data_IF_755947418921
#
_entry.id   IF_755947418921
#
_cell.length_a   1.000
_cell.length_b   1.000
_cell.length_c   1.000
_cell.angle_alpha   90.00
_cell.angle_beta   90.00
_cell.angle_gamma   90.00
#
_symmetry.space_group_name_H-M   'P 1'
#
loop_
_entity.id
_entity.type
_entity.pdbx_description
1 polymer ?
#
# COMPACT_ATOMS: atom_id res chain seq x y z
N UNK A 1 51.56 -8.63 2.67
CA UNK A 1 50.42 -7.70 2.62
C UNK A 1 49.10 -8.20 2.36
N UNK A 2 48.59 -7.72 2.99
CA UNK A 2 47.01 -8.06 2.83
C UNK A 2 46.43 -7.74 1.41
N UNK A 3 45.75 -8.64 1.13
CA UNK A 3 44.82 -8.56 -0.01
C UNK A 3 43.63 -7.08 0.50
N UNK A 4 43.94 -6.36 -1.12
CA UNK A 4 42.16 -5.72 -0.83
C UNK A 4 41.40 -6.55 -1.48
N UNK A 5 40.36 -7.53 -0.91
CA UNK A 5 39.12 -7.83 -1.44
C UNK A 5 38.55 -6.22 -2.02
N UNK A 6 38.32 -6.01 -2.87
CA UNK A 6 37.40 -5.00 -3.34
C UNK A 6 36.10 -5.05 -3.32
N UNK A 7 35.75 -4.49 -2.74
CA UNK A 7 34.23 -4.38 -2.45
C UNK A 7 33.47 -4.47 -3.80
N UNK A 8 32.46 -5.92 -3.97
CA UNK A 8 32.01 -5.86 -5.46
C UNK A 8 31.20 -4.40 -5.55
N UNK A 9 31.26 -3.58 -6.37
CA UNK A 9 30.27 -2.85 -6.61
C UNK A 9 29.18 -3.19 -6.30
N UNK A 10 28.53 -1.96 -5.02
CA UNK A 10 26.92 -2.90 -4.90
C UNK A 10 26.24 -2.37 -5.86
N UNK A 11 25.26 -4.20 -6.35
CA UNK A 11 24.08 -4.16 -7.14
C UNK A 11 23.27 -2.72 -7.18
N UNK A 12 23.14 -2.23 -8.26
CA UNK A 12 22.23 -1.16 -8.23
C UNK A 12 20.96 -1.50 -8.48
N UNK A 13 20.19 -0.93 -6.95
CA UNK A 13 19.20 -1.53 -6.71
C UNK A 13 18.86 -0.08 -6.37
N UNK A 14 18.57 1.00 -7.03
CA UNK A 14 17.83 2.49 -6.99
C UNK A 14 17.01 2.57 -8.06
N UNK A 15 15.20 3.33 -7.49
CA UNK A 15 14.39 3.75 -8.43
C UNK A 15 14.65 5.52 -8.26
N UNK A 16 14.73 6.02 -9.43
CA UNK A 16 14.52 7.49 -9.67
C UNK A 16 12.99 7.78 -9.68
N UNK A 17 12.97 9.01 -8.82
CA UNK A 17 11.81 9.76 -8.90
C UNK A 17 11.83 10.91 -10.19
N UNK A 18 10.48 11.21 -10.33
CA UNK A 18 9.46 12.65 -11.18
C UNK A 18 10.35 13.74 -10.57
N UNK A 19 9.96 13.57 -9.30
CA UNK A 19 11.03 14.56 -8.13
C UNK A 19 12.46 14.90 -8.54
N UNK A 20 12.75 13.84 -8.81
CA UNK A 20 14.63 14.25 -9.04
C UNK A 20 15.11 13.52 -7.86
N UNK A 21 14.56 12.89 -6.74
CA UNK A 21 15.11 11.98 -6.11
C UNK A 21 15.47 10.75 -5.98
N UNK A 22 16.17 10.32 -5.27
CA UNK A 22 16.76 8.13 -5.44
C UNK A 22 16.26 7.90 -4.28
N UNK A 23 15.22 6.48 -4.85
CA UNK A 23 15.63 5.55 -3.30
C UNK A 23 16.25 4.60 -3.44
N UNK A 24 17.20 4.14 -2.96
CA UNK A 24 17.76 2.62 -2.65
C UNK A 24 16.94 2.40 -1.77
N UNK A 25 16.57 0.87 -2.77
CA UNK A 25 15.35 -0.10 -2.32
C UNK A 25 16.12 -1.42 -1.15
N UNK A 26 17.34 -1.21 -1.20
CA UNK A 26 17.87 -2.54 -0.46
C UNK A 26 18.19 -1.99 1.21
N UNK A 27 18.58 -0.66 1.02
CA UNK A 27 18.24 -0.05 2.28
C UNK A 27 18.05 1.44 1.87
N UNK A 28 16.55 1.65 2.25
CA UNK A 28 15.94 2.89 2.09
C UNK A 28 16.14 3.75 3.38
N UNK A 29 16.49 5.11 2.79
CA UNK A 29 16.88 6.31 3.67
C UNK A 29 15.45 6.75 4.12
N UNK A 30 14.85 7.05 5.22
CA UNK A 30 13.40 7.62 5.49
C UNK A 30 13.65 8.93 4.52
N UNK A 31 14.88 9.65 4.65
CA UNK A 31 14.89 11.33 3.98
C UNK A 31 14.78 11.57 2.78
N UNK A 32 14.83 10.26 1.74
CA UNK A 32 14.81 10.06 0.37
C UNK A 32 13.28 10.04 0.00
N UNK A 33 12.38 9.61 0.98
CA UNK A 33 10.77 9.45 0.74
C UNK A 33 9.72 10.65 1.03
N UNK A 34 9.10 11.42 -0.36
CA UNK A 34 8.62 11.82 -0.18
C UNK A 34 6.85 11.83 -0.59
N UNK A 35 6.24 12.45 0.34
CA UNK A 35 5.12 11.72 -0.39
C UNK A 35 3.90 12.00 -1.69
N UNK A 36 4.58 13.29 -2.35
CA UNK A 36 3.97 13.18 -3.58
C UNK A 36 4.73 12.17 -4.44
N UNK A 37 6.26 11.56 -3.94
CA UNK A 37 6.49 10.11 -5.16
C UNK A 37 5.42 9.19 -4.97
N UNK A 38 5.42 8.97 -3.64
CA UNK A 38 4.14 7.84 -2.76
C UNK A 38 2.92 8.18 -3.94
N UNK A 39 2.36 8.81 -3.77
CA UNK A 39 1.10 9.41 -4.45
C UNK A 39 1.20 9.05 -5.35
N UNK A 40 1.92 9.48 -6.76
CA UNK A 40 2.18 9.37 -7.97
C UNK A 40 2.28 8.38 -8.33
N UNK A 41 3.33 7.39 -7.35
CA UNK A 41 3.09 5.75 -7.92
C UNK A 41 2.34 4.68 -7.86
N UNK A 42 1.46 4.79 -6.75
CA UNK A 42 0.18 3.90 -6.06
C UNK A 42 -1.03 4.53 -7.02
N UNK A 43 -1.08 6.02 -7.98
CA UNK A 43 -1.79 6.18 -8.31
C UNK A 43 -2.01 5.67 -9.67
N UNK A 44 -0.63 5.04 -10.16
CA UNK A 44 -0.85 4.75 -11.40
C UNK A 44 -0.29 2.93 -11.44
N UNK A 45 0.21 2.45 -10.54
CA UNK A 45 -0.30 0.92 -10.02
C UNK A 45 -1.49 0.27 -9.81
N UNK A 46 -1.72 -0.96 -10.90
CA UNK A 46 -3.27 -1.17 -11.30
C UNK A 46 -3.23 -1.98 -10.08
N UNK A 47 -3.92 -2.48 -9.43
CA UNK A 47 -4.54 -3.68 -8.93
C UNK A 47 -5.15 -4.74 -9.80
N UNK A 48 -5.22 -6.00 -9.09
CA UNK A 48 -5.90 -7.26 -10.15
C UNK A 48 -5.04 -7.23 -11.57
N UNK A 49 -3.76 -6.79 -11.13
CA UNK A 49 -3.14 -7.13 -12.90
C UNK A 49 -3.90 -6.27 -13.68
N UNK A 50 -4.50 -5.15 -13.44
CA UNK A 50 -5.66 -4.25 -14.26
C UNK A 50 -6.92 -5.15 -15.04
N UNK A 51 -7.25 -6.25 -14.53
CA UNK A 51 -8.69 -7.00 -14.67
C UNK A 51 -9.50 -6.61 -13.69
N UNK A 52 -10.03 -4.83 -14.35
CA UNK A 52 -11.03 -4.52 -13.58
C UNK A 52 -11.91 -3.90 -14.80
N UNK A 53 -13.69 -3.89 -14.40
CA UNK A 53 -14.61 -3.41 -14.85
C UNK A 53 -13.68 -1.67 -14.88
N UNK A 54 -14.69 -0.51 -16.09
CA UNK A 54 -14.20 0.73 -16.03
C UNK A 54 -12.95 0.99 -16.83
N UNK A 55 -13.59 2.26 -17.33
CA UNK A 55 -12.71 2.93 -18.19
C UNK A 55 -11.13 3.53 -17.80
N UNK A 56 -10.83 3.41 -16.30
CA UNK A 56 -9.86 3.31 -15.50
C UNK A 56 -9.48 2.38 -14.74
N UNK A 57 -7.95 2.33 -14.37
CA UNK A 57 -7.30 1.38 -13.34
C UNK A 57 -8.19 1.68 -11.82
N UNK A 58 -8.84 0.33 -11.53
CA UNK A 58 -8.34 0.83 -9.98
C UNK A 58 -7.13 0.30 -9.53
N UNK A 59 -6.63 1.43 -8.99
CA UNK A 59 -5.19 1.50 -8.67
C UNK A 59 -4.94 1.40 -6.96
N UNK A 60 -3.22 1.28 -6.47
CA UNK A 60 -3.63 1.13 -5.08
C UNK A 60 -3.55 2.33 -4.34
N UNK A 61 -3.38 3.73 -5.01
CA UNK A 61 -3.74 4.53 -4.13
C UNK A 61 -5.53 4.85 -3.80
N UNK A 62 -6.68 4.08 -4.40
CA UNK A 62 -7.85 4.18 -4.12
C UNK A 62 -8.41 3.04 -3.49
N UNK A 63 -7.07 1.66 -3.41
CA UNK A 63 -7.25 0.99 -2.72
C UNK A 63 -6.59 1.23 -0.85
N UNK A 64 -5.79 1.88 -1.02
CA UNK A 64 -5.28 2.52 0.11
C UNK A 64 -6.67 3.29 1.25
N UNK A 65 -6.88 4.41 0.12
CA UNK A 65 -7.61 5.17 1.02
C UNK A 65 -9.35 4.15 1.53
N UNK A 66 -9.28 3.29 0.41
CA UNK A 66 -10.74 2.24 1.12
C UNK A 66 -10.00 1.51 2.16
N UNK A 67 -9.16 0.90 2.24
CA UNK A 67 -8.60 0.03 3.32
C UNK A 67 -8.17 1.23 4.34
N UNK A 68 -7.77 2.57 4.55
CA UNK A 68 -8.25 3.13 5.35
C UNK A 68 -9.57 3.70 6.26
N UNK A 69 -10.39 3.98 5.01
CA UNK A 69 -11.97 4.33 5.77
C UNK A 69 -12.84 3.09 6.02
N UNK A 70 -12.16 1.61 5.79
CA UNK A 70 -12.57 0.81 6.43
C UNK A 70 -11.99 0.30 8.26
N UNK A 71 -10.97 0.60 8.16
CA UNK A 71 -10.23 0.50 9.16
C UNK A 71 -11.06 1.55 10.15
N UNK A 72 -10.93 3.06 9.43
CA UNK A 72 -11.97 3.62 10.46
C UNK A 72 -12.99 3.44 11.16
N UNK A 73 -14.11 2.41 10.00
CA UNK A 73 -15.27 1.89 10.32
C UNK A 73 -15.73 1.34 11.31
N UNK A 74 -14.17 0.13 11.17
CA UNK A 74 -14.40 -1.09 12.29
C UNK A 74 -13.69 -0.87 13.37
N UNK A 75 -13.35 0.44 13.52
CA UNK A 75 -12.47 0.95 15.21
C UNK A 75 -12.47 2.57 14.88
N UNK A 76 -13.32 3.00 15.35
CA UNK A 76 -14.29 4.63 15.39
C UNK A 76 -12.66 5.27 16.41
N UNK A 77 -12.64 4.82 17.00
CA UNK A 77 -11.86 5.54 18.19
C UNK A 77 -10.13 5.26 17.58
N UNK A 78 -9.64 5.15 16.87
CA UNK A 78 -8.36 5.15 16.16
C UNK A 78 -7.77 6.59 16.41
N UNK A 79 -6.36 6.77 16.54
CA UNK A 79 -5.76 8.29 16.32
C UNK A 79 -5.63 7.94 15.00
N UNK A 80 -4.86 9.48 15.28
CA UNK A 80 -5.00 9.92 13.71
C UNK A 80 -3.53 9.10 12.77
N UNK A 81 -2.29 8.97 13.52
CA UNK A 81 -1.22 8.43 13.25
C UNK A 81 -1.37 6.74 12.94
N UNK A 82 -2.24 6.28 13.79
CA UNK A 82 -2.89 4.99 13.26
C UNK A 82 -3.67 4.50 11.75
N UNK A 83 -4.27 5.67 11.72
CA UNK A 83 -5.11 6.04 10.67
C UNK A 83 -4.18 6.07 9.31
N UNK A 84 -3.34 6.61 9.60
CA UNK A 84 -2.03 7.39 8.80
C UNK A 84 -1.31 6.17 8.23
N UNK A 85 -1.32 4.97 9.50
CA UNK A 85 -0.31 4.11 8.97
C UNK A 85 -1.50 3.01 7.88
N UNK A 86 -2.98 2.84 8.48
CA UNK A 86 -3.16 2.27 7.43
C UNK A 86 -3.27 2.95 5.92
N UNK A 87 -3.62 4.26 6.07
CA UNK A 87 -3.19 4.64 4.80
C UNK A 87 -1.83 4.31 4.20
N UNK A 88 -0.97 3.92 4.55
CA UNK A 88 0.25 3.86 4.13
C UNK A 88 0.58 2.10 3.96
N UNK A 89 -0.34 1.75 4.39
CA UNK A 89 -0.07 0.19 4.30
C UNK A 89 0.38 -0.62 3.12
N UNK A 90 0.22 -0.33 1.76
CA UNK A 90 0.74 -0.17 0.74
C UNK A 90 1.80 0.47 0.06
N UNK A 91 1.72 1.72 0.84
CA UNK A 91 2.89 2.68 0.58
C UNK A 91 4.36 1.53 -0.39
N UNK A 92 5.37 0.89 0.10
CA UNK A 92 6.16 0.23 -0.42
C UNK A 92 5.94 0.00 -1.95
N UNK A 93 4.89 0.04 -2.38
CA UNK A 93 3.98 -0.51 -4.01
C UNK A 93 4.55 0.53 -4.59
N UNK A 94 4.78 1.73 -4.44
CA UNK A 94 5.43 2.70 -5.41
C UNK A 94 6.62 2.44 -6.20
N UNK A 95 7.50 1.46 -5.34
CA UNK A 95 8.68 1.36 -5.95
C UNK A 95 8.84 -0.47 -6.02
N UNK A 96 8.10 -1.21 -5.44
CA UNK A 96 8.25 -2.45 -5.72
C UNK A 96 7.23 -2.72 -6.69
N UNK A 97 6.27 -2.25 -6.90
CA UNK A 97 4.64 -2.82 -7.60
C UNK A 97 4.01 -3.33 -6.27
N UNK A 98 2.58 -3.41 -7.14
CA UNK A 98 1.66 -4.62 -6.49
C UNK A 98 1.52 -5.91 -7.16
N UNK A 99 2.15 -7.03 -6.39
CA UNK A 99 1.58 -8.11 -6.69
C UNK A 99 0.71 -9.04 -5.81
N UNK A 100 0.39 -9.58 -6.52
CA UNK A 100 -0.88 -10.62 -6.29
C UNK A 100 -0.47 -11.32 -5.10
N UNK A 101 -0.95 -11.69 -3.92
CA UNK A 101 -0.80 -12.42 -2.62
C UNK A 101 -0.41 -13.88 -3.33
N UNK A 102 -0.47 -14.61 -4.10
CA UNK A 102 -0.44 -16.10 -4.09
C UNK A 102 1.38 -16.05 -5.13
N UNK A 103 1.72 -14.62 -5.50
CA UNK A 103 2.82 -14.76 -6.16
C UNK A 103 3.97 -13.93 -4.62
N UNK A 104 3.63 -13.39 -3.91
CA UNK A 104 4.41 -12.38 -2.55
C UNK A 104 4.41 -14.06 -2.10
N UNK A 105 3.59 -14.91 -2.13
CA UNK A 105 4.18 -16.35 -0.81
C UNK A 105 4.90 -16.85 -1.91
N UNK A 106 5.12 -17.22 -3.37
CA UNK A 106 6.13 -17.67 -4.06
C UNK A 106 7.59 -17.08 -4.25
N UNK A 107 7.90 -15.91 -3.79
CA UNK A 107 9.27 -15.17 -4.03
C UNK A 107 10.18 -15.50 -2.82
N UNK A 108 9.32 -15.64 -1.21
CA UNK A 108 9.87 -16.23 -0.14
C UNK A 108 10.24 -14.98 0.39
N UNK A 109 11.51 -15.30 1.76
CA UNK A 109 11.55 -14.20 2.62
C UNK A 109 12.33 -12.90 2.12
N UNK A 110 13.11 -13.26 1.20
CA UNK A 110 14.12 -11.74 0.92
C UNK A 110 13.18 -10.56 0.50
N UNK A 111 11.70 -11.11 0.19
CA UNK A 111 10.96 -9.90 -0.51
C UNK A 111 10.41 -9.40 0.74
N UNK A 112 9.91 -10.41 1.56
CA UNK A 112 9.01 -9.59 2.39
C UNK A 112 10.12 -8.68 3.71
N UNK A 113 11.48 -9.14 3.93
CA UNK A 113 12.16 -8.62 4.46
C UNK A 113 11.96 -6.98 3.98
N UNK A 114 12.51 -6.92 2.21
CA UNK A 114 12.70 -5.94 1.50
C UNK A 114 11.27 -4.63 1.79
N UNK A 115 10.05 -5.64 1.97
CA UNK A 115 8.53 -4.76 2.27
C UNK A 115 8.89 -4.12 3.41
N UNK A 116 9.68 -5.25 4.33
CA UNK A 116 9.10 -4.84 6.18
C UNK A 116 10.21 -3.63 6.00
N UNK A 117 11.30 -3.41 5.70
CA UNK A 117 12.53 -2.42 5.53
C UNK A 117 11.90 -1.40 4.39
N UNK A 118 11.29 -1.30 3.63
CA UNK A 118 10.50 -0.33 2.92
C UNK A 118 9.34 0.56 3.82
N UNK A 119 8.32 -0.29 4.14
CA UNK A 119 7.56 0.07 5.42
C UNK A 119 8.23 0.78 6.28
N UNK A 120 9.40 0.29 7.17
CA UNK A 120 9.60 1.14 8.32
C UNK A 120 10.32 2.14 7.64
N UNK A 121 10.75 2.78 6.73
CA UNK A 121 11.30 3.97 6.21
C UNK A 121 10.64 4.75 5.85
N UNK A 122 9.50 4.58 5.43
CA UNK A 122 8.52 5.34 4.94
C UNK A 122 7.74 5.40 6.15
N UNK A 123 7.43 4.90 7.20
CA UNK A 123 6.57 5.28 8.40
C UNK A 123 7.46 6.02 9.46
N UNK A 124 9.08 6.17 9.11
CA UNK A 124 10.20 7.09 9.62
C UNK A 124 9.68 8.54 9.03
N UNK A 125 9.71 8.67 7.91
CA UNK A 125 9.65 9.91 7.23
C UNK A 125 8.47 10.60 7.59
N UNK A 126 7.65 9.54 8.23
CA UNK A 126 6.21 10.70 8.41
C UNK A 126 5.88 10.76 9.93
N UNK A 127 7.03 10.54 10.89
CA UNK A 127 7.17 10.24 12.22
C UNK A 127 6.62 9.23 12.87
N UNK A 128 6.02 7.87 12.14
CA UNK A 128 5.11 7.08 12.88
C UNK A 128 6.03 6.27 13.44
N UNK A 129 5.63 5.35 14.57
CA UNK A 129 6.77 3.93 14.72
C UNK A 129 6.92 3.08 13.67
N UNK A 130 8.26 2.99 13.49
CA UNK A 130 8.56 1.85 12.39
C UNK A 130 7.97 0.68 11.38
N UNK A 131 7.31 -0.04 12.95
CA UNK A 131 6.96 -1.51 12.99
C UNK A 131 5.30 -0.89 13.50
N UNK A 132 4.45 -1.67 12.77
CA UNK A 132 2.97 -1.81 13.42
C UNK A 132 2.73 -2.92 14.64
N UNK A 133 2.05 -2.41 15.69
CA UNK A 133 1.24 -3.49 16.70
C UNK A 133 0.60 -4.23 16.01
N UNK A 134 1.27 -5.60 16.31
CA UNK A 134 0.16 -7.26 16.21
C UNK A 134 -1.06 -6.58 15.66
N UNK A 135 -1.67 -5.94 17.12
CA UNK A 135 -3.47 -5.94 17.01
C UNK A 135 -3.83 -5.08 16.21
N UNK A 136 -2.99 -4.08 15.82
CA UNK A 136 -3.15 -2.92 14.43
C UNK A 136 -3.12 -3.62 13.14
N UNK A 137 -1.93 -4.63 13.10
CA UNK A 137 -1.19 -5.12 11.98
C UNK A 137 -2.63 -6.30 11.52
N UNK A 138 -2.98 -7.05 12.14
CA UNK A 138 -4.54 -7.68 11.98
C UNK A 138 -5.58 -6.89 11.85
N UNK A 139 -5.82 -5.47 12.47
CA UNK A 139 -6.89 -4.63 11.80
C UNK A 139 -6.93 -4.57 10.49
N UNK A 140 -5.55 -3.84 10.35
CA UNK A 140 -5.12 -3.57 8.70
C UNK A 140 -5.49 -4.96 8.07
N UNK A 141 -4.77 -5.60 7.79
CA UNK A 141 -5.09 -7.29 7.40
C UNK A 141 -6.86 -7.39 7.09
N UNK A 142 -7.57 -7.13 7.99
CA UNK A 142 -8.95 -7.33 8.21
C UNK A 142 -9.24 -6.44 6.95
N UNK A 143 -8.58 -5.35 7.18
CA UNK A 143 -9.88 -4.18 6.44
C UNK A 143 -9.25 -4.69 5.06
N UNK A 144 -8.21 -4.63 4.63
CA UNK A 144 -7.50 -5.28 3.71
C UNK A 144 -8.37 -6.36 3.04
N UNK A 145 -8.40 -7.44 3.41
CA UNK A 145 -9.20 -8.33 3.29
C UNK A 145 -10.89 -7.81 2.89
N UNK A 146 -11.13 -7.15 3.55
CA UNK A 146 -12.52 -6.57 3.24
C UNK A 146 -12.75 -5.74 1.64
N UNK A 147 -11.98 -4.37 1.73
CA UNK A 147 -11.45 -4.37 0.68
C UNK A 147 -11.09 -4.91 -0.53
N UNK A 148 -10.41 -5.78 -0.90
CA UNK A 148 -10.64 -7.11 -1.62
C UNK A 148 -11.69 -7.86 -1.77
N UNK A 149 -12.62 -8.03 -0.77
CA UNK A 149 -13.82 -8.27 -1.48
C UNK A 149 -14.33 -7.82 -2.29
N UNK A 150 -14.52 -6.28 -1.57
CA UNK A 150 -15.72 -5.41 -2.46
C UNK A 150 -14.89 -5.02 -4.15
N UNK A 151 -13.58 -5.17 -3.75
CA UNK A 151 -13.09 -5.02 -5.44
C UNK A 151 -13.31 -6.24 -6.20
N UNK A 152 -12.81 -7.61 -5.53
CA UNK A 152 -13.40 -8.34 -6.60
C UNK A 152 -14.78 -8.39 -6.91
N UNK A 153 -15.74 -8.01 -6.10
CA UNK A 153 -17.13 -8.57 -6.58
C UNK A 153 -17.48 -7.41 -7.74
N UNK A 154 -17.18 -6.02 -6.97
CA UNK A 154 -17.66 -4.99 -8.11
C UNK A 154 -16.65 -5.35 -9.43
N UNK A 155 -15.65 -5.12 -9.51
CA UNK A 155 -14.75 -4.42 -10.10
C UNK A 155 -13.98 -5.98 -11.04
N UNK A 156 -13.43 -6.51 -9.94
CA UNK A 156 -12.94 -7.79 -11.07
C UNK A 156 -13.57 -8.97 -11.43
N UNK A 157 -14.83 -9.25 -10.86
CA UNK A 157 -15.58 -9.95 -12.02
C UNK A 157 -15.59 -11.56 -11.37
N UNK A 158 -15.32 -11.40 -9.52
CA UNK A 158 -15.56 -12.12 -9.12
C UNK A 158 -17.18 -12.71 -8.70
N UNK A 159 -17.72 -13.75 -8.24
CA UNK A 159 -18.74 -13.68 -7.27
C UNK A 159 -18.23 -13.82 -5.98
N UNK A 160 -19.73 -13.69 -5.50
CA UNK A 160 -20.17 -13.37 -4.04
C UNK A 160 -19.74 -14.43 -2.69
N UNK A 161 -19.87 -15.22 -3.67
CA UNK A 161 -19.32 -17.21 -2.83
C UNK A 161 -18.16 -17.13 -3.08
N UNK A 162 -17.55 -16.90 -4.09
CA UNK A 162 -15.87 -16.85 -4.51
C UNK A 162 -15.13 -15.94 -3.38
N UNK A 163 -15.47 -14.91 -3.50
CA UNK A 163 -14.71 -13.54 -3.05
C UNK A 163 -14.83 -14.03 -1.28
N UNK A 164 -16.49 -14.31 -0.94
CA UNK A 164 -16.24 -14.41 0.56
C UNK A 164 -15.67 -15.82 0.75
N UNK A 165 -15.44 -16.59 0.06
CA UNK A 165 -14.30 -17.64 0.35
C UNK A 165 -12.92 -17.46 0.73
N UNK A 166 -12.65 -16.63 -0.30
CA UNK A 166 -10.82 -16.09 -0.19
C UNK A 166 -11.00 -15.31 0.63
N UNK A 167 -11.87 -14.36 0.79
CA UNK A 167 -11.09 -12.87 1.41
C UNK A 167 -11.79 -12.68 3.07
N UNK A 168 -13.29 -13.64 3.09
CA UNK A 168 -13.98 -13.50 3.73
C UNK A 168 -15.24 -12.62 3.84
N UNK A 169 -16.57 -13.13 4.21
CA UNK A 169 -17.99 -12.05 3.54
C UNK A 169 -17.70 -10.70 4.95
N UNK A 170 -18.38 -9.65 4.44
CA UNK A 170 -18.58 -8.45 4.79
C UNK A 170 -19.39 -8.62 6.38
N UNK A 171 -18.86 -7.85 6.99
CA UNK A 171 -19.95 -7.60 8.25
C UNK A 171 -21.25 -6.74 8.06
N UNK A 172 -22.44 -7.70 8.05
CA UNK A 172 -23.71 -6.87 7.96
C UNK A 172 -23.84 -5.87 8.27
N UNK A 173 -23.30 -4.98 9.81
CA UNK A 173 -23.25 -4.02 10.08
C UNK A 173 -22.52 -2.68 8.87
N UNK A 174 -21.65 -3.30 8.38
CA UNK A 174 -20.42 -2.37 7.64
C UNK A 174 -21.21 -1.74 6.37
N UNK A 175 -21.64 -0.25 6.02
CA UNK A 175 -22.33 0.08 4.65
C UNK A 175 -21.06 0.05 3.80
N UNK A 176 -21.76 -1.28 2.70
CA UNK A 176 -20.88 -1.27 1.37
C UNK A 176 -20.67 -0.32 0.91
N UNK A 177 -19.49 -0.28 0.54
CA UNK A 177 -18.67 1.00 -0.38
C UNK A 177 -19.08 0.59 -1.77
N UNK A 178 -19.17 1.83 -2.65
CA UNK A 178 -19.68 1.93 -3.93
C UNK A 178 -18.03 2.20 -4.66
N UNK A 179 -17.44 1.75 -5.36
CA UNK A 179 -15.90 1.27 -5.84
C UNK A 179 -16.79 1.53 -7.53
N UNK A 180 -15.50 2.90 -7.95
CA UNK A 180 -15.66 3.33 -9.11
C UNK A 180 -14.21 3.58 -9.32
N UNK A 181 -13.24 2.76 -10.69
CA UNK A 181 -12.11 3.40 -10.45
C UNK A 181 -12.14 4.69 -11.32
N UNK A 182 -11.40 5.17 -10.77
CA UNK A 182 -10.75 6.85 -10.77
C UNK A 182 -9.82 6.84 -12.02
N UNK A 183 -9.71 8.15 -12.77
CA UNK A 183 -8.68 8.75 -13.48
C UNK A 183 -7.28 8.98 -12.43
N UNK A 184 -6.46 8.28 -13.32
CA UNK A 184 -4.86 8.59 -11.93
C UNK A 184 -4.85 10.03 -11.74
N UNK A 185 -4.96 11.34 -12.27
CA UNK A 185 -5.31 12.62 -11.48
C UNK A 185 -6.05 12.23 -10.50
N UNK A 186 -7.44 12.05 -10.64
CA UNK A 186 -8.40 11.81 -9.04
C UNK A 186 -7.49 10.98 -8.00
N UNK A 187 -6.65 10.15 -8.73
CA UNK A 187 -7.31 8.99 -7.39
C UNK A 187 -5.26 9.73 -6.86
N UNK A 188 -4.71 9.91 -7.20
CA UNK A 188 -3.55 10.50 -6.87
C UNK A 188 -4.40 11.76 -5.74
N UNK A 189 -4.84 12.85 -6.34
CA UNK A 189 -5.52 13.88 -5.29
C UNK A 189 -6.14 13.59 -4.18
N UNK A 190 -7.11 12.23 -4.21
CA UNK A 190 -7.79 11.52 -3.38
C UNK A 190 -6.88 11.15 -2.17
N UNK A 191 -5.73 10.50 -2.54
CA UNK A 191 -4.74 10.19 -1.40
C UNK A 191 -4.15 11.02 -1.04
N UNK A 192 -3.66 11.97 -1.52
CA UNK A 192 -2.84 13.05 -1.31
C UNK A 192 -3.93 13.99 -0.44
N UNK A 193 -5.26 14.50 -0.57
CA UNK A 193 -6.17 14.46 0.33
C UNK A 193 -6.48 13.96 1.17
N UNK A 194 -6.44 12.48 1.54
CA UNK A 194 -6.50 12.07 2.77
C UNK A 194 -5.48 11.87 3.71
N UNK A 195 -4.26 11.72 3.08
CA UNK A 195 -3.09 12.33 3.95
C UNK A 195 -2.65 13.24 4.60
N UNK A 196 -2.99 14.39 3.89
CA UNK A 196 -2.79 15.66 4.36
C UNK A 196 -3.85 15.83 5.82
N UNK A 197 -5.14 14.94 5.81
CA UNK A 197 -6.08 15.30 6.47
C UNK A 197 -5.78 14.84 8.03
N UNK A 198 -4.47 13.59 7.85
CA UNK A 198 -4.53 12.25 9.01
C UNK A 198 -3.04 12.79 9.15
N UNK A 199 -2.34 13.63 8.48
CA UNK A 199 -0.78 13.91 8.59
C UNK A 199 -0.45 15.83 8.71
N UNK A 200 -1.45 16.21 9.91
CA UNK A 200 -1.24 17.18 10.73
C UNK A 200 -0.21 17.60 11.40
N UNK A 201 0.56 18.27 11.11
CA UNK A 201 1.91 18.71 11.96
C UNK A 201 1.80 19.90 13.00
#
# INVERSE_FOLDING_TARGET
MPDLIRKGAAKRAWQRMLSGRRLDLLEPSPLDIEIEDIAHGLARVARWNGQTKGAHAFSVAQHSVLVERLVSDLAPRLTREVRLMALLHDAPEYVVGDLISPFKAAIGIDYKALEERLQAAIHQRFGLSAHVPAALKTLFKRADHLSAYYEATQLAGFGEAEAARLFGPPPKALKTPRLAPLATGEAQAQFLARFHRLYAQ
#
